data_IF_646193464624
#
_entry.id   IF_646193464624
#
_cell.length_a   1.000
_cell.length_b   1.000
_cell.length_c   1.000
_cell.angle_alpha   90.00
_cell.angle_beta   90.00
_cell.angle_gamma   90.00
#
_symmetry.space_group_name_H-M   'P 1'
#
loop_
_entity.id
_entity.type
_entity.pdbx_description
1 polymer ?
#
# COMPACT_ATOMS: atom_id res chain seq x y z
N UNK A 1 3.77 30.43 7.31
CA UNK A 1 2.52 30.55 8.49
C UNK A 1 3.31 30.49 9.47
N UNK A 2 2.57 31.05 10.83
CA UNK A 2 3.21 30.86 12.34
C UNK A 2 1.43 30.07 12.99
N UNK A 3 2.56 28.95 13.65
CA UNK A 3 0.84 28.12 13.98
C UNK A 3 1.16 27.92 15.43
N UNK A 4 0.52 28.26 16.36
CA UNK A 4 0.40 28.50 18.20
C UNK A 4 0.08 26.59 18.37
N UNK A 5 1.00 26.10 19.04
CA UNK A 5 1.11 24.85 19.73
C UNK A 5 0.81 25.33 21.45
N UNK A 6 0.72 26.07 22.23
CA UNK A 6 0.60 26.43 23.36
C UNK A 6 -0.13 25.64 24.36
N UNK A 7 0.30 24.98 25.16
CA UNK A 7 -0.14 23.72 25.91
C UNK A 7 -0.31 22.42 25.35
N UNK A 8 0.56 22.97 24.16
CA UNK A 8 0.69 20.71 23.43
C UNK A 8 1.66 20.44 23.25
N UNK A 9 1.48 19.25 22.88
CA UNK A 9 2.96 18.34 22.59
C UNK A 9 3.18 18.36 21.16
N UNK A 10 4.25 18.30 20.31
CA UNK A 10 4.38 17.96 19.54
C UNK A 10 4.98 17.14 19.05
N UNK A 11 4.77 15.89 18.22
CA UNK A 11 5.24 14.81 18.29
C UNK A 11 5.37 14.42 16.61
N UNK A 12 6.30 13.56 16.17
CA UNK A 12 6.75 12.63 14.88
C UNK A 12 4.99 12.32 14.48
N UNK A 13 4.84 11.98 13.44
CA UNK A 13 3.46 11.28 13.08
C UNK A 13 3.55 9.93 13.05
N UNK A 14 2.42 9.01 13.55
CA UNK A 14 2.83 7.57 13.47
C UNK A 14 2.89 7.10 11.93
N UNK A 15 3.46 5.93 12.14
CA UNK A 15 3.48 4.80 10.79
C UNK A 15 2.89 3.43 11.06
N UNK A 16 1.84 3.30 10.26
CA UNK A 16 1.06 2.32 10.18
C UNK A 16 2.11 1.31 9.19
N UNK A 17 2.80 0.58 9.83
CA UNK A 17 3.93 -0.78 9.20
C UNK A 17 3.11 -1.66 8.40
N UNK A 18 1.97 -2.13 8.11
CA UNK A 18 1.32 -2.90 7.57
C UNK A 18 -0.63 -2.57 8.13
N UNK A 19 -0.98 -2.51 6.72
CA UNK A 19 -2.40 -2.59 6.67
C UNK A 19 -2.91 -2.63 5.36
N UNK A 20 -4.24 -3.29 5.36
CA UNK A 20 -5.13 -3.57 4.19
C UNK A 20 -6.29 -2.75 4.16
N UNK A 21 -6.36 -1.19 2.78
CA UNK A 21 -7.17 -0.58 2.95
C UNK A 21 -8.58 -0.88 2.34
N UNK A 22 -9.03 -2.23 1.95
CA UNK A 22 -10.03 -2.85 1.64
C UNK A 22 -10.66 -3.23 2.65
N UNK A 23 -9.68 -3.32 3.71
CA UNK A 23 -10.39 -4.19 5.02
C UNK A 23 -11.68 -2.94 5.14
N UNK A 24 -11.49 -1.77 5.27
CA UNK A 24 -12.69 -1.02 5.27
C UNK A 24 -14.46 -1.71 5.14
N UNK A 25 -14.22 -2.24 4.02
CA UNK A 25 -15.73 -2.53 3.58
C UNK A 25 -16.06 -4.11 4.82
N UNK A 26 -14.80 -4.83 5.28
CA UNK A 26 -15.14 -6.35 5.90
C UNK A 26 -15.93 -5.44 7.47
N UNK A 27 -15.76 -4.17 8.00
CA UNK A 27 -16.45 -3.83 9.14
C UNK A 27 -17.50 -3.99 9.52
N UNK A 28 -17.76 -4.57 10.00
CA UNK A 28 -19.31 -5.04 10.51
C UNK A 28 -20.02 -5.99 10.10
N UNK A 29 -19.69 -6.45 8.55
CA UNK A 29 -19.87 -7.35 7.94
C UNK A 29 -20.03 -8.93 8.68
N UNK A 30 -21.42 -9.20 8.65
CA UNK A 30 -22.00 -10.53 9.01
C UNK A 30 -20.98 -11.92 8.08
N UNK A 31 -20.67 -12.38 8.91
CA UNK A 31 -19.86 -13.56 7.99
C UNK A 31 -20.86 -14.55 7.78
N UNK A 32 -21.00 -14.97 6.39
CA UNK A 32 -22.09 -16.19 6.06
C UNK A 32 -22.24 -17.36 7.05
N UNK A 33 -23.69 -17.58 6.82
CA UNK A 33 -24.66 -18.60 7.63
C UNK A 33 -23.36 -19.97 7.92
N UNK A 34 -22.79 -20.46 9.13
CA UNK A 34 -22.35 -21.51 9.39
C UNK A 34 -21.30 -21.68 10.57
N UNK A 35 -20.38 -22.44 10.85
CA UNK A 35 -19.43 -22.70 11.85
C UNK A 35 -18.41 -21.41 12.02
N UNK A 36 -18.47 -20.73 13.19
CA UNK A 36 -17.31 -19.74 13.06
C UNK A 36 -16.13 -20.57 12.71
N UNK A 37 -15.13 -19.26 11.42
CA UNK A 37 -13.83 -19.84 11.23
C UNK A 37 -12.86 -20.23 12.98
N UNK A 38 -12.19 -21.15 12.88
CA UNK A 38 -11.58 -21.91 13.52
C UNK A 38 -9.75 -21.60 13.80
N UNK A 39 -9.52 -20.85 12.53
CA UNK A 39 -8.17 -20.51 11.80
C UNK A 39 -8.33 -19.60 11.01
N UNK A 40 -7.03 -19.31 10.36
CA UNK A 40 -7.13 -17.99 9.93
C UNK A 40 -7.31 -18.45 8.03
N UNK A 41 -6.60 -19.06 7.81
CA UNK A 41 -7.18 -20.31 6.68
C UNK A 41 -9.15 -20.09 6.78
N UNK A 42 -9.65 -20.73 6.97
CA UNK A 42 -10.98 -20.75 7.48
C UNK A 42 -11.27 -18.68 6.92
N UNK A 43 -11.07 -18.05 7.95
CA UNK A 43 -11.27 -16.71 7.71
C UNK A 43 -11.45 -15.95 6.30
N UNK A 44 -10.30 -16.66 5.84
CA UNK A 44 -9.76 -16.40 4.79
C UNK A 44 -10.77 -16.46 3.04
N UNK A 45 -10.77 -18.08 3.23
CA UNK A 45 -11.81 -17.74 2.50
C UNK A 45 -13.37 -17.97 2.84
N UNK A 46 -13.65 -17.60 4.15
CA UNK A 46 -15.74 -17.44 4.39
C UNK A 46 -15.52 -15.56 3.97
N UNK A 47 -14.64 -15.04 3.96
CA UNK A 47 -14.85 -13.55 4.00
C UNK A 47 -13.57 -12.75 2.93
N UNK A 48 -12.54 -12.56 3.52
CA UNK A 48 -11.40 -11.88 2.68
C UNK A 48 -11.40 -12.11 1.13
N UNK A 49 -11.75 -13.62 1.13
CA UNK A 49 -11.10 -14.07 -0.55
C UNK A 49 -12.68 -13.68 -1.29
N UNK A 50 -13.65 -13.62 -0.47
CA UNK A 50 -14.97 -13.04 -1.56
C UNK A 50 -14.85 -11.71 -1.35
N UNK A 51 -14.52 -10.72 -0.21
CA UNK A 51 -13.97 -9.56 -0.58
C UNK A 51 -13.21 -9.07 -1.79
N UNK A 52 -11.98 -9.49 -1.46
CA UNK A 52 -10.92 -9.42 -2.74
C UNK A 52 -11.69 -9.44 -3.88
N UNK A 53 -11.95 -10.30 -4.59
CA UNK A 53 -12.34 -10.66 -5.68
C UNK A 53 -13.35 -9.90 -6.03
N UNK A 54 -14.40 -9.05 -5.36
CA UNK A 54 -15.65 -8.34 -5.39
C UNK A 54 -15.41 -6.84 -5.72
N UNK A 55 -13.62 -6.24 -5.21
CA UNK A 55 -13.44 -5.27 -5.49
C UNK A 55 -13.52 -4.65 -7.08
N UNK A 56 -14.06 -3.82 -7.15
CA UNK A 56 -13.96 -2.29 -8.42
C UNK A 56 -12.26 -1.60 -7.75
N UNK A 57 -12.23 -1.12 -8.93
CA UNK A 57 -11.00 0.05 -9.00
C UNK A 57 -11.97 1.38 -8.20
N UNK A 58 -12.72 1.90 -8.23
CA UNK A 58 -13.65 2.64 -7.20
C UNK A 58 -13.99 1.92 -5.68
N UNK A 59 -13.90 0.84 -5.73
CA UNK A 59 -14.22 0.25 -4.20
C UNK A 59 -12.64 0.35 -3.09
N UNK A 60 -11.48 0.10 -4.59
CA UNK A 60 -10.04 0.02 -3.89
C UNK A 60 -9.91 1.99 -3.60
N UNK A 61 -10.10 2.45 -4.46
CA UNK A 61 -9.99 4.17 -3.83
C UNK A 61 -10.89 4.57 -2.88
N UNK A 62 -12.02 4.18 -2.49
CA UNK A 62 -13.36 4.54 -2.05
C UNK A 62 -12.63 3.99 -0.48
N UNK A 63 -12.27 2.86 -0.17
CA UNK A 63 -11.84 1.82 0.81
C UNK A 63 -10.64 3.15 1.63
N UNK A 64 -9.59 3.03 0.45
CA UNK A 64 -8.54 3.66 0.84
C UNK A 64 -8.65 5.26 1.97
N UNK A 65 -9.32 6.08 1.12
CA UNK A 65 -9.77 7.22 1.64
C UNK A 65 -10.57 7.12 2.78
N UNK A 66 -11.63 6.02 3.42
CA UNK A 66 -11.95 6.01 4.83
C UNK A 66 -10.85 5.65 5.38
N UNK A 67 -10.15 4.74 4.94
CA UNK A 67 -8.67 4.12 6.08
C UNK A 67 -7.77 5.31 6.12
N UNK A 68 -7.77 6.56 5.17
CA UNK A 68 -6.88 7.15 5.27
C UNK A 68 -7.24 8.47 6.10
N UNK A 69 -8.60 8.63 6.19
CA UNK A 69 -9.42 9.94 7.03
C UNK A 69 -9.00 9.55 8.65
N UNK A 70 -9.27 8.11 8.93
CA UNK A 70 -9.29 7.68 9.79
C UNK A 70 -7.91 7.55 10.33
N UNK A 71 -6.73 7.10 9.59
CA UNK A 71 -5.13 7.66 10.12
C UNK A 71 -5.26 8.88 10.45
N UNK A 72 -5.35 10.15 9.62
CA UNK A 72 -5.09 11.27 9.64
C UNK A 72 -5.88 12.01 11.41
N UNK A 73 -6.93 11.22 11.85
CA UNK A 73 -7.97 11.51 13.02
C UNK A 73 -7.12 11.11 14.39
N UNK A 74 -5.95 9.92 13.92
CA UNK A 74 -5.51 9.09 14.93
C UNK A 74 -3.81 9.64 14.81
N UNK A 75 -2.88 10.46 13.98
CA UNK A 75 -2.18 11.29 13.76
C UNK A 75 -0.91 10.46 13.31
N UNK A 76 -1.44 9.27 12.46
CA UNK A 76 -0.78 8.46 11.55
C UNK A 76 -0.17 9.46 10.02
N UNK A 77 0.51 9.36 9.81
CA UNK A 77 1.07 10.32 8.84
C UNK A 77 1.91 9.32 7.50
N UNK A 78 1.88 7.91 7.88
CA UNK A 78 2.78 7.14 6.97
C UNK A 78 2.18 5.22 6.87
N UNK A 79 1.59 5.09 6.05
CA UNK A 79 1.08 3.48 5.71
C UNK A 79 1.85 3.14 4.72
N UNK A 80 1.56 1.46 5.51
CA UNK A 80 2.42 0.22 4.27
C UNK A 80 0.76 -0.43 3.60
N UNK A 81 0.68 -0.74 2.84
CA UNK A 81 -0.93 -1.56 2.16
C UNK A 81 -0.31 -2.34 1.31
N UNK A 82 -0.81 -3.74 1.83
CA UNK A 82 -0.45 -4.79 1.02
C UNK A 82 -2.14 -4.90 0.20
N UNK A 83 -2.68 -4.21 -0.65
CA UNK A 83 -3.68 -4.72 -1.71
C UNK A 83 -3.45 -5.94 -2.01
N UNK A 84 -5.05 -6.12 -2.44
CA UNK A 84 -5.07 -7.65 -3.12
C UNK A 84 -6.67 -7.15 -3.69
N UNK A 85 -7.06 -7.15 -5.01
CA UNK A 85 -8.17 -6.94 -5.95
C UNK A 85 -7.67 -8.00 -7.21
N UNK A 86 -8.09 -9.25 -7.21
CA UNK A 86 -7.71 -10.17 -7.99
C UNK A 86 -8.75 -10.08 -9.74
N UNK A 87 -9.71 -9.63 -9.42
CA UNK A 87 -10.66 -9.32 -10.80
C UNK A 87 -10.55 -7.65 -10.94
N UNK A 88 -9.59 -6.67 -10.30
CA UNK A 88 -9.68 -5.19 -10.80
C UNK A 88 -7.88 -5.14 -10.41
N UNK A 89 -7.04 -5.95 -10.62
CA UNK A 89 -5.64 -6.09 -11.08
C UNK A 89 -4.83 -4.48 -11.25
N UNK A 90 -4.94 -4.73 -12.52
CA UNK A 90 -4.82 -3.41 -13.27
C UNK A 90 -5.66 -1.95 -13.18
N UNK A 91 -4.49 -0.85 -12.42
CA UNK A 91 -5.13 0.06 -12.18
C UNK A 91 -5.37 0.19 -10.79
N UNK A 92 -5.25 -1.05 -10.07
CA UNK A 92 -5.45 -0.84 -8.66
C UNK A 92 -4.95 -0.21 -7.68
N UNK A 93 -3.85 -0.42 -7.95
CA UNK A 93 -2.93 0.59 -6.77
C UNK A 93 -2.62 2.35 -7.33
N UNK A 94 -3.14 2.26 -8.58
CA UNK A 94 -2.98 3.66 -8.76
C UNK A 94 -4.50 4.69 -8.58
N UNK A 95 -5.73 3.82 -8.22
CA UNK A 95 -6.61 4.28 -7.59
C UNK A 95 -6.47 4.14 -6.23
N UNK A 96 -5.92 3.44 -5.78
CA UNK A 96 -5.39 3.92 -4.60
C UNK A 96 -4.30 4.86 -4.09
N UNK A 97 -3.46 5.10 -5.11
CA UNK A 97 -2.07 6.08 -4.69
C UNK A 97 -3.32 7.54 -4.86
N UNK A 98 -4.03 8.07 -5.93
CA UNK A 98 -4.85 8.78 -5.70
C UNK A 98 -5.73 8.90 -5.07
N UNK A 99 -6.12 8.29 -4.23
CA UNK A 99 -6.94 8.23 -2.63
C UNK A 99 -5.88 8.65 -1.81
N UNK A 100 -4.40 8.20 -1.37
CA UNK A 100 -3.06 8.70 -1.11
C UNK A 100 -2.80 9.95 -1.42
N UNK A 101 -2.72 10.52 -2.59
CA UNK A 101 -2.44 12.12 -2.88
C UNK A 101 -3.49 13.24 -2.29
N UNK A 102 -4.60 12.60 -2.63
CA UNK A 102 -5.97 13.26 -2.06
C UNK A 102 -5.68 13.57 -0.35
N UNK A 103 -5.83 12.60 0.04
CA UNK A 103 -5.14 12.85 1.35
C UNK A 103 -4.52 13.65 2.42
N UNK A 104 -3.20 13.58 1.38
CA UNK A 104 -2.07 14.13 1.73
C UNK A 104 -1.10 13.47 2.88
N UNK A 105 -1.14 12.25 3.22
CA UNK A 105 -0.52 11.17 3.69
C UNK A 105 0.60 10.87 2.43
N UNK A 106 1.25 10.24 3.55
CA UNK A 106 2.41 9.35 2.65
C UNK A 106 1.70 7.60 2.38
N UNK A 107 1.93 6.59 1.48
CA UNK A 107 2.00 5.66 1.75
C UNK A 107 2.80 5.00 0.48
N UNK A 108 3.39 3.89 1.21
CA UNK A 108 4.31 2.37 0.65
C UNK A 108 2.65 1.48 0.22
N UNK A 109 3.16 1.14 -1.46
CA UNK A 109 1.96 0.31 -1.98
C UNK A 109 2.49 -0.58 -2.56
N UNK A 110 1.97 -1.93 -1.91
CA UNK A 110 2.31 -3.21 -2.40
C UNK A 110 1.16 -4.03 -2.75
N UNK A 111 0.94 -4.69 -4.18
CA UNK A 111 -0.04 -5.76 -4.38
C UNK A 111 0.39 -7.21 -3.60
N UNK A 112 -0.30 -7.92 -3.28
CA UNK A 112 -0.48 -9.16 -3.21
C UNK A 112 -0.66 -10.09 -3.94
N UNK A 113 0.80 -11.60 -4.35
CA UNK A 113 0.91 -11.91 -5.09
C UNK A 113 0.55 -13.58 -4.84
N UNK A 114 -0.26 -14.33 -5.54
CA UNK A 114 -0.56 -15.39 -5.16
C UNK A 114 -1.39 -16.13 -6.23
N UNK A 115 -0.97 -17.36 -6.85
CA UNK A 115 -1.42 -18.54 -7.54
C UNK A 115 -2.82 -18.69 -7.35
N UNK A 116 -3.88 -18.19 -5.99
CA UNK A 116 -5.17 -18.53 -5.81
C UNK A 116 -6.06 -18.46 -6.80
N UNK A 117 -5.49 -17.57 -7.87
CA UNK A 117 -6.47 -16.85 -9.35
C UNK A 117 -5.86 -17.48 -10.56
N UNK A 118 -4.77 -18.68 -10.33
CA UNK A 118 -3.87 -18.83 -11.44
C UNK A 118 -2.76 -17.94 -12.00
N UNK A 119 -1.72 -18.85 -12.73
CA UNK A 119 -0.58 -18.62 -13.45
C UNK A 119 -0.61 -16.61 -13.44
N UNK A 120 -2.14 -16.81 -14.33
CA UNK A 120 -2.17 -15.44 -15.43
C UNK A 120 -1.96 -14.53 -13.94
N UNK A 121 -3.25 -14.82 -13.14
CA UNK A 121 -3.28 -13.42 -12.13
C UNK A 121 -1.92 -13.06 -11.52
N UNK A 122 -1.01 -14.45 -10.93
CA UNK A 122 0.24 -13.99 -10.22
C UNK A 122 1.51 -13.54 -11.12
N UNK A 123 1.19 -13.49 -12.28
CA UNK A 123 2.05 -12.87 -13.31
C UNK A 123 1.14 -11.56 -13.82
N UNK A 124 0.20 -11.19 -13.63
CA UNK A 124 -0.60 -9.94 -13.66
C UNK A 124 0.03 -9.46 -12.49
N UNK A 125 -0.30 -9.78 -11.54
CA UNK A 125 0.19 -9.37 -9.93
C UNK A 125 1.85 -8.79 -9.76
N UNK A 126 2.57 -9.43 -9.64
CA UNK A 126 3.60 -9.56 -10.04
C UNK A 126 3.88 -8.56 -11.07
N UNK A 127 3.50 -8.41 -12.24
CA UNK A 127 3.42 -7.19 -13.57
C UNK A 127 2.92 -5.95 -12.90
N UNK A 128 1.90 -6.12 -12.09
CA UNK A 128 0.67 -4.84 -11.73
C UNK A 128 1.70 -3.87 -12.10
N UNK A 129 1.45 -2.81 -12.99
CA UNK A 129 2.19 -1.13 -13.03
C UNK A 129 2.02 -0.63 -11.92
N UNK A 130 3.03 0.16 -11.38
CA UNK A 130 2.75 1.22 -10.44
C UNK A 130 3.83 2.26 -11.33
N UNK A 131 2.70 3.77 -11.75
CA UNK A 131 3.05 4.83 -11.74
C UNK A 131 3.61 5.60 -10.45
N UNK A 132 4.39 6.31 -10.02
CA UNK A 132 5.45 6.86 -9.51
C UNK A 132 4.39 8.62 -9.07
N UNK A 133 3.69 8.30 -7.71
CA UNK A 133 3.08 9.91 -7.54
C UNK A 133 3.72 10.16 -6.51
N UNK A 134 3.68 11.61 -5.96
CA UNK A 134 4.54 12.74 -5.34
C UNK A 134 4.54 11.80 -3.85
N UNK A 135 3.52 11.13 -3.22
CA UNK A 135 3.23 10.65 -1.87
C UNK A 135 2.96 8.85 -1.58
N UNK A 136 3.59 8.64 -2.94
CA UNK A 136 3.55 7.05 -2.97
C UNK A 136 4.69 6.30 -3.20
N UNK A 137 5.54 5.59 -2.50
CA UNK A 137 6.30 4.61 -2.96
C UNK A 137 5.78 3.18 -3.13
N UNK A 138 6.26 2.10 -3.93
CA UNK A 138 6.10 1.42 -4.43
C UNK A 138 7.01 0.41 -4.02
N UNK A 139 6.47 -0.78 -3.01
CA UNK A 139 7.14 -1.70 -2.95
C UNK A 139 7.49 -3.01 -4.29
N UNK A 140 9.09 -2.99 -4.41
CA UNK A 140 8.96 -4.49 -5.99
C UNK A 140 10.10 -4.94 -4.93
N UNK A 141 10.25 -6.28 -5.27
CA UNK A 141 11.28 -7.61 -5.03
C UNK A 141 12.60 -6.89 -5.60
N UNK A 142 12.75 -5.87 -6.32
CA UNK A 142 14.46 -5.57 -6.83
C UNK A 142 14.40 -4.56 -6.54
N UNK A 143 14.17 -3.43 -5.57
CA UNK A 143 14.53 -2.09 -5.10
C UNK A 143 14.54 -1.73 -3.92
N UNK A 144 14.19 -2.90 -2.82
CA UNK A 144 13.97 -3.10 -1.28
C UNK A 144 15.72 -2.36 -0.74
N UNK A 145 16.66 -2.69 -1.29
CA UNK A 145 18.15 -2.63 -1.23
C UNK A 145 18.55 -1.72 -0.56
N UNK A 146 18.02 -0.45 -1.14
CA UNK A 146 18.90 0.87 -0.81
C UNK A 146 18.39 2.57 -0.15
N UNK A 147 17.04 1.60 0.44
CA UNK A 147 16.18 3.10 0.94
C UNK A 147 15.90 2.72 2.56
N UNK A 148 16.25 1.07 3.36
CA UNK A 148 15.75 1.11 4.22
C UNK A 148 16.89 0.32 5.00
N UNK A 149 17.43 0.67 5.57
CA UNK A 149 18.44 0.02 6.50
C UNK A 149 17.87 -1.84 7.11
N UNK A 150 17.84 -2.74 6.74
CA UNK A 150 17.59 -3.83 6.43
C UNK A 150 18.05 -4.55 5.62
N UNK A 151 19.46 -4.61 5.76
CA UNK A 151 20.56 -5.47 5.20
C UNK A 151 20.60 -7.17 5.52
N UNK A 152 19.24 -7.67 4.96
CA UNK A 152 19.59 -9.35 4.94
C UNK A 152 20.60 -10.10 3.68
N UNK A 153 20.85 -8.92 2.76
CA UNK A 153 21.65 -9.19 1.41
C UNK A 153 23.19 -9.38 1.58
N UNK A 154 23.45 -9.19 2.26
CA UNK A 154 25.20 -8.32 1.81
C UNK A 154 26.23 -9.24 2.98
N UNK A 155 25.71 -10.63 3.01
CA UNK A 155 26.90 -11.35 3.74
C UNK A 155 27.98 -12.27 2.49
N UNK A 156 27.68 -11.75 1.39
CA UNK A 156 27.88 -12.77 0.28
C UNK A 156 29.31 -12.07 -0.87
N UNK A 157 29.23 -10.78 -0.46
CA UNK A 157 30.03 -10.36 -1.94
C UNK A 157 30.77 -9.44 -1.63
N UNK A 158 32.21 -8.75 -1.13
CA UNK A 158 33.16 -7.96 -0.91
C UNK A 158 33.10 -7.21 -1.82
N UNK A 159 33.22 -6.03 -2.12
CA UNK A 159 32.97 -5.58 -3.10
C UNK A 159 32.54 -3.34 -2.67
N UNK A 160 33.66 -2.49 -2.94
CA UNK A 160 33.79 -1.42 -2.11
C UNK A 160 32.41 -0.25 -2.21
N UNK A 161 32.17 0.74 -1.72
CA UNK A 161 30.86 1.42 -2.05
C UNK A 161 31.60 3.23 -2.94
N UNK A 162 31.15 3.42 -3.62
CA UNK A 162 31.30 4.25 -4.42
C UNK A 162 29.73 5.27 -4.69
N UNK A 163 29.64 6.57 -3.74
CA UNK A 163 28.42 7.43 -4.17
C UNK A 163 28.14 7.39 -5.23
N UNK A 164 26.98 7.34 -5.58
CA UNK A 164 26.06 7.89 -6.61
C UNK A 164 25.12 8.70 -6.78
N UNK A 165 24.48 9.88 -6.64
CA UNK A 165 22.77 10.21 -6.01
C UNK A 165 21.87 9.90 -7.00
N UNK A 166 20.78 10.23 -6.09
CA UNK A 166 19.29 9.92 -6.59
C UNK A 166 19.37 11.09 -7.81
N UNK A 167 19.12 10.60 -8.80
CA UNK A 167 18.48 11.21 -9.92
C UNK A 167 16.51 10.70 -10.15
N UNK A 168 16.03 11.72 -9.86
CA UNK A 168 14.42 11.95 -10.21
C UNK A 168 14.74 13.04 -11.53
N UNK A 169 14.44 12.08 -12.69
CA UNK A 169 13.90 12.23 -14.18
C UNK A 169 12.28 13.28 -14.03
N UNK A 170 12.68 14.18 -13.57
CA UNK A 170 11.58 15.59 -14.65
C UNK A 170 11.85 15.63 -15.90
N UNK A 171 11.31 15.21 -16.79
CA UNK A 171 10.35 15.71 -18.13
C UNK A 171 10.43 17.43 -17.77
N UNK A 172 11.02 18.30 -18.56
CA UNK A 172 10.97 19.55 -18.62
C UNK A 172 10.04 19.69 -20.15
N UNK A 173 9.46 20.13 -20.11
CA UNK A 173 8.63 20.16 -21.48
C UNK A 173 9.03 22.07 -21.48
N UNK A 174 9.79 22.59 -22.49
CA UNK A 174 10.18 23.23 -22.35
C UNK A 174 9.12 24.87 -23.13
N UNK A 175 9.60 25.34 -22.66
CA UNK A 175 9.30 26.83 -23.18
C UNK A 175 10.05 27.35 -24.03
N UNK A 176 10.16 28.02 -25.30
CA UNK A 176 10.62 28.71 -26.35
C UNK A 176 9.86 29.96 -26.31
#
# INVERSE_FOLDING_TARGET
EILDARGKLVMPGNICAHTHFYGAFARGMALPPGPPPKNFPEILQKLWWRIDRALTLEDSKYSALVCLVDAIKHGTTTLIDHHASPNAIDGSLDAIADAVNESGLRACLCYEVTDRNGVGGANAGIRAPCYSRPNTCYLWPSRLVHGFGCDIGKMFDGTRWTRRGVSCSRRRRYFG
#
